data_IF_431985834392
#
_entry.id   IF_431985834392
#
_cell.length_a   1.000
_cell.length_b   1.000
_cell.length_c   1.000
_cell.angle_alpha   90.00
_cell.angle_beta   90.00
_cell.angle_gamma   90.00
#
_symmetry.space_group_name_H-M   'P 1'
#
loop_
_entity.id
_entity.type
_entity.pdbx_description
1 polymer ?
#
# COMPACT_ATOMS: atom_id res chain seq x y z
N UNK A 1 48.11 -34.43 43.57
CA UNK A 1 46.76 -34.65 43.06
C UNK A 1 46.46 -32.52 42.37
N UNK A 2 46.93 -32.22 42.28
CA UNK A 2 45.96 -30.71 41.59
C UNK A 2 45.51 -30.32 40.23
N UNK A 3 43.73 -30.52 40.22
CA UNK A 3 43.35 -30.48 38.71
C UNK A 3 43.57 -29.22 38.53
N UNK A 4 43.37 -28.56 37.73
CA UNK A 4 43.69 -27.11 36.91
C UNK A 4 42.34 -27.23 36.48
N UNK A 5 41.16 -26.44 36.69
CA UNK A 5 40.37 -26.01 36.08
C UNK A 5 40.17 -25.26 34.58
N UNK A 6 39.46 -25.64 33.60
CA UNK A 6 39.76 -24.51 32.47
C UNK A 6 38.52 -23.74 32.48
N UNK A 7 38.42 -22.57 32.33
CA UNK A 7 37.28 -21.59 32.37
C UNK A 7 36.96 -21.07 31.06
N UNK A 8 36.19 -21.76 29.92
CA UNK A 8 35.57 -21.18 29.48
C UNK A 8 34.56 -20.29 29.29
N UNK A 9 34.90 -19.32 28.88
CA UNK A 9 33.64 -18.03 28.84
C UNK A 9 33.26 -18.01 27.41
N UNK A 10 31.87 -18.33 27.56
CA UNK A 10 31.06 -18.51 26.31
C UNK A 10 30.35 -17.38 25.75
N UNK A 11 31.04 -15.93 24.82
CA UNK A 11 30.11 -14.85 24.65
C UNK A 11 28.97 -15.47 24.50
N UNK A 12 27.84 -14.88 24.60
CA UNK A 12 26.27 -15.09 23.98
C UNK A 12 26.29 -13.94 23.48
N UNK A 13 26.11 -13.92 21.84
CA UNK A 13 25.47 -12.45 21.49
C UNK A 13 24.11 -12.58 21.35
N UNK A 14 23.41 -11.53 22.20
CA UNK A 14 22.41 -11.25 22.08
C UNK A 14 22.20 -10.66 20.55
N UNK A 15 21.52 -11.57 19.59
CA UNK A 15 20.77 -10.93 18.51
C UNK A 15 19.54 -10.67 18.97
N UNK A 16 19.14 -9.06 19.05
CA UNK A 16 18.22 -8.53 19.10
C UNK A 16 17.44 -8.35 17.30
N UNK A 17 16.40 -9.59 17.54
CA UNK A 17 15.64 -9.96 16.76
C UNK A 17 14.29 -8.42 16.89
N UNK A 18 14.23 -7.34 16.19
CA UNK A 18 13.58 -6.55 15.93
C UNK A 18 12.32 -7.16 15.13
N UNK A 19 11.32 -7.73 15.71
CA UNK A 19 10.09 -7.71 14.57
C UNK A 19 9.32 -7.04 13.93
N UNK A 20 10.46 -7.62 12.08
CA UNK A 20 9.54 -6.89 11.16
C UNK A 20 8.49 -7.29 11.12
N UNK A 21 7.52 -6.76 11.56
CA UNK A 21 5.79 -6.72 11.37
C UNK A 21 6.08 -7.08 9.82
N UNK A 22 5.29 -8.23 9.15
CA UNK A 22 5.55 -8.60 7.64
C UNK A 22 4.71 -7.56 7.22
N UNK A 23 4.81 -6.69 6.60
CA UNK A 23 3.88 -5.64 6.00
C UNK A 23 2.89 -6.73 5.15
N UNK A 24 1.34 -6.16 5.53
CA UNK A 24 0.35 -7.07 5.65
C UNK A 24 0.31 -6.60 3.87
N UNK A 25 0.86 -7.05 2.75
CA UNK A 25 0.69 -6.70 0.98
C UNK A 25 -0.57 -6.15 1.03
N UNK A 26 -0.52 -5.00 0.80
CA UNK A 26 -2.32 -4.28 0.31
C UNK A 26 -2.99 -4.96 -1.27
N UNK A 27 -2.12 -5.38 -1.59
CA UNK A 27 -2.25 -6.43 -3.35
C UNK A 27 -2.38 -5.03 -4.05
N UNK A 28 -2.45 -4.03 -4.29
CA UNK A 28 -2.26 -2.35 -4.42
C UNK A 28 -1.18 -2.32 -5.35
N UNK A 29 -1.17 -2.76 -6.53
CA UNK A 29 -0.04 -2.16 -7.82
C UNK A 29 -0.39 -0.56 -8.13
N UNK A 30 0.88 0.44 -8.59
CA UNK A 30 0.62 1.28 -8.94
C UNK A 30 1.65 1.64 -10.27
N UNK A 31 1.25 1.62 -11.68
CA UNK A 31 2.21 1.52 -12.62
C UNK A 31 2.24 2.70 -13.74
N UNK A 32 3.27 3.21 -14.45
CA UNK A 32 3.60 4.46 -14.92
C UNK A 32 2.64 4.33 -16.38
N UNK A 33 2.44 3.47 -16.70
CA UNK A 33 1.65 2.87 -18.34
C UNK A 33 0.36 2.64 -17.83
N UNK A 34 -0.73 3.00 -18.77
CA UNK A 34 -1.80 2.42 -19.12
C UNK A 34 -1.81 0.57 -19.57
N UNK A 35 -2.62 -0.41 -19.09
CA UNK A 35 -3.12 -1.35 -18.83
C UNK A 35 -1.37 -1.99 -18.05
N UNK A 36 -1.28 -1.48 -16.98
CA UNK A 36 -0.71 -2.26 -16.09
C UNK A 36 0.74 -2.69 -16.53
N UNK A 37 1.30 -1.51 -17.19
CA UNK A 37 2.72 -1.62 -17.58
C UNK A 37 3.67 -0.35 -17.24
N UNK A 38 5.11 -0.43 -18.19
CA UNK A 38 6.23 0.30 -17.39
C UNK A 38 6.41 -0.08 -15.97
N UNK A 39 7.56 1.13 -15.41
CA UNK A 39 7.75 0.78 -14.13
C UNK A 39 6.52 0.79 -12.82
N UNK A 40 6.61 0.05 -12.15
CA UNK A 40 5.72 -0.13 -11.06
C UNK A 40 6.05 0.12 -9.37
N UNK A 41 5.08 0.50 -8.52
CA UNK A 41 5.26 0.64 -7.49
C UNK A 41 4.04 -0.66 -6.29
N UNK A 42 4.21 -1.54 -5.73
CA UNK A 42 3.06 -2.15 -4.71
C UNK A 42 3.04 -1.15 -3.68
N UNK A 43 2.16 -0.95 -3.03
CA UNK A 43 1.70 -0.45 -1.90
C UNK A 43 1.91 -1.18 -0.44
N UNK A 44 2.95 -0.93 0.15
CA UNK A 44 3.41 -2.26 1.22
C UNK A 44 2.60 -2.18 2.09
N UNK A 45 1.29 -1.41 2.57
CA UNK A 45 0.52 -1.84 4.06
C UNK A 45 -0.65 -0.73 3.69
N UNK A 46 -1.44 -0.84 4.31
CA UNK A 46 -2.56 -0.44 4.65
C UNK A 46 -2.43 0.63 6.03
N UNK A 47 -3.45 1.80 5.63
CA UNK A 47 -3.35 2.27 7.19
C UNK A 47 -2.34 3.97 7.57
N UNK A 48 -1.62 3.79 6.22
CA UNK A 48 -0.54 4.37 6.25
C UNK A 48 -0.50 5.34 4.50
N UNK A 49 -0.15 6.57 4.78
CA UNK A 49 0.16 7.22 3.71
C UNK A 49 1.17 6.89 3.11
N UNK A 50 1.53 6.56 1.68
CA UNK A 50 2.85 6.31 0.84
C UNK A 50 2.80 7.23 -0.33
N UNK A 51 4.28 7.81 0.17
CA UNK A 51 4.42 8.37 -1.37
C UNK A 51 4.76 7.44 -2.28
N UNK A 52 4.92 7.92 -3.71
CA UNK A 52 5.26 7.31 -4.83
C UNK A 52 6.59 7.82 -4.95
N UNK A 53 7.21 6.66 -5.49
CA UNK A 53 8.58 6.26 -5.37
C UNK A 53 8.68 8.09 -6.67
N UNK A 54 10.10 8.39 -6.60
CA UNK A 54 10.64 9.51 -7.69
C UNK A 54 10.28 8.96 -9.24
N UNK A 55 11.00 7.49 -8.99
CA UNK A 55 10.72 7.20 -10.51
C UNK A 55 9.28 7.29 -10.90
N UNK A 56 8.39 7.08 -10.23
CA UNK A 56 6.81 7.47 -10.52
C UNK A 56 6.02 8.63 -10.26
N UNK A 57 6.74 9.27 -9.66
CA UNK A 57 5.76 10.76 -8.95
C UNK A 57 5.00 11.12 -10.06
N UNK A 58 3.68 11.59 -10.69
CA UNK A 58 3.60 12.01 -11.62
C UNK A 58 3.74 11.55 -12.68
N UNK A 59 3.39 10.15 -12.28
CA UNK A 59 3.63 9.50 -13.66
C UNK A 59 2.71 8.22 -14.05
N UNK A 60 1.29 8.25 -12.92
CA UNK A 60 1.02 6.79 -12.77
C UNK A 60 -0.26 6.86 -13.52
N UNK A 61 -0.10 5.57 -14.57
CA UNK A 61 -1.36 5.81 -15.42
C UNK A 61 -2.32 4.26 -15.35
N UNK A 62 -2.03 3.88 -14.85
CA UNK A 62 -2.92 2.55 -14.12
C UNK A 62 -2.87 2.14 -13.15
N UNK A 63 -3.24 1.50 -12.41
CA UNK A 63 -3.78 0.31 -10.95
C UNK A 63 -4.46 -0.80 -10.85
N UNK A 64 -3.71 -1.72 -10.26
CA UNK A 64 -4.45 -3.13 -10.06
C UNK A 64 -4.61 -3.48 -8.99
N UNK A 65 -5.45 -4.21 -8.80
CA UNK A 65 -5.99 -4.64 -7.68
C UNK A 65 -5.29 -6.30 -7.67
N UNK A 66 -4.81 -7.09 -6.79
CA UNK A 66 -4.58 -8.81 -6.68
C UNK A 66 -5.14 -8.77 -5.85
N UNK A 67 -5.81 -8.83 -4.91
CA UNK A 67 -6.93 -8.67 -3.64
C UNK A 67 -7.98 -7.99 -3.43
N UNK A 68 -9.26 -8.32 -3.10
CA UNK A 68 -10.49 -7.45 -2.29
C UNK A 68 -10.20 -7.23 -0.99
N UNK A 69 -11.09 -6.31 -0.97
CA UNK A 69 -11.22 -5.77 0.63
C UNK A 69 -10.24 -4.58 1.25
N UNK A 70 -9.90 -3.70 0.01
CA UNK A 70 -9.18 -2.59 0.40
C UNK A 70 -10.17 -1.47 -0.42
N UNK A 71 -9.88 -0.41 0.17
CA UNK A 71 -10.35 1.04 -0.43
C UNK A 71 -8.75 1.88 -0.51
N UNK A 72 -8.87 2.77 -1.93
CA UNK A 72 -7.38 3.76 -1.73
C UNK A 72 -8.15 4.91 -2.29
N UNK A 73 -7.35 5.91 -1.39
CA UNK A 73 -7.50 7.24 -2.08
C UNK A 73 -6.17 7.56 -2.46
N UNK A 74 -6.41 8.52 -3.49
CA UNK A 74 -5.13 9.00 -4.11
C UNK A 74 -4.80 10.21 -4.42
N UNK A 75 -4.19 11.10 -3.95
CA UNK A 75 -3.50 12.32 -4.18
C UNK A 75 -2.24 13.10 -4.66
N UNK A 76 -2.55 14.26 -5.46
CA UNK A 76 -1.52 14.56 -5.55
C UNK A 76 0.12 15.22 -4.84
N UNK A 77 -0.32 15.45 -3.86
CA UNK A 77 1.34 15.61 -3.04
C UNK A 77 1.49 14.53 -2.41
N UNK A 78 2.67 14.07 -1.61
CA UNK A 78 3.30 13.42 -1.16
C UNK A 78 2.83 12.77 0.23
N UNK A 79 2.04 13.48 0.61
CA UNK A 79 1.87 13.36 2.48
C UNK A 79 0.26 13.20 2.72
N UNK A 80 -0.24 12.86 1.45
CA UNK A 80 -2.12 12.47 1.48
C UNK A 80 -2.78 13.26 1.89
N UNK A 81 -2.25 14.71 2.40
CA UNK A 81 -3.31 16.13 2.68
C UNK A 81 -4.50 16.41 1.41
N UNK A 82 -5.80 16.75 2.09
CA UNK A 82 -6.85 17.53 0.72
C UNK A 82 -5.91 18.56 0.06
N UNK A 83 -6.25 18.66 -1.18
CA UNK A 83 -7.07 18.08 -1.51
C UNK A 83 -7.32 16.33 -2.47
N UNK A 84 -8.01 15.66 -1.89
CA UNK A 84 -8.17 14.07 -2.54
C UNK A 84 -8.19 14.58 -4.05
N UNK A 85 -7.36 13.82 -4.89
CA UNK A 85 -7.60 13.52 -6.18
C UNK A 85 -8.90 12.83 -6.39
N UNK A 86 -8.42 11.43 -6.08
CA UNK A 86 -9.90 10.16 -6.19
C UNK A 86 -9.99 9.72 -4.65
N UNK A 87 -11.05 9.40 -4.50
CA UNK A 87 -11.29 8.46 -3.09
C UNK A 87 -11.99 7.36 -3.32
N UNK A 88 -11.54 6.39 -2.80
CA UNK A 88 -12.89 5.02 -2.85
C UNK A 88 -12.49 4.25 -4.43
N UNK A 89 -10.95 4.27 -4.74
CA UNK A 89 -10.61 2.82 -5.19
C UNK A 89 -10.79 1.71 -5.04
N UNK A 90 -11.28 0.76 -4.91
CA UNK A 90 -11.67 -0.72 -5.10
C UNK A 90 -11.39 -1.67 -6.11
N UNK A 91 -10.94 -1.16 -7.29
CA UNK A 91 -11.01 -2.16 -8.41
C UNK A 91 -9.98 -1.53 -9.34
N UNK A 92 -9.44 -2.26 -10.10
CA UNK A 92 -8.40 -2.07 -11.09
C UNK A 92 -8.82 -1.32 -12.47
N UNK A 93 -8.09 -0.29 -12.26
CA UNK A 93 -8.17 0.61 -13.64
C UNK A 93 -6.91 0.66 -14.55
N UNK A 94 -7.27 -0.10 -15.95
CA UNK A 94 -6.51 0.09 -17.10
C UNK A 94 -5.83 1.40 -17.33
N UNK A 95 -6.75 2.64 -17.21
CA UNK A 95 -6.41 3.92 -17.74
C UNK A 95 -7.26 4.71 -16.70
N UNK A 96 -6.28 5.50 -15.80
CA UNK A 96 -6.56 6.50 -14.75
C UNK A 96 -6.75 8.19 -15.82
N UNK A 97 -6.64 8.09 -17.16
CA UNK A 97 -6.54 9.38 -17.54
C UNK A 97 -8.37 9.66 -17.76
N UNK A 98 -8.67 8.34 -17.99
CA UNK A 98 -10.51 8.08 -18.47
C UNK A 98 -11.00 8.97 -16.96
N UNK A 99 -10.47 9.05 -15.90
CA UNK A 99 -11.07 9.70 -14.78
C UNK A 99 -10.56 11.27 -14.70
N UNK A 100 -9.26 11.45 -15.38
CA UNK A 100 -9.16 12.88 -15.05
C UNK A 100 -7.86 12.77 -14.35
N UNK A 101 -7.32 11.97 -13.65
CA UNK A 101 -6.00 11.71 -12.73
C UNK A 101 -5.09 11.12 -12.74
N UNK A 102 -4.78 10.83 -14.25
CA UNK A 102 -3.75 10.05 -14.94
C UNK A 102 -2.53 10.87 -14.53
N UNK A 103 -1.12 10.54 -14.67
CA UNK A 103 0.13 11.38 -14.20
C UNK A 103 0.33 12.30 -13.44
N UNK A 104 -0.79 12.61 -12.14
CA UNK A 104 -1.18 13.38 -11.44
C UNK A 104 -0.69 12.44 -9.91
N UNK A 105 -0.32 11.42 -10.04
CA UNK A 105 -0.21 10.21 -8.45
C UNK A 105 0.56 10.82 -7.93
N UNK A 106 0.81 11.55 -6.72
CA UNK A 106 2.26 11.55 -5.73
C UNK A 106 2.28 11.24 -4.35
N UNK A 107 0.38 10.95 -3.98
CA UNK A 107 0.41 9.86 -2.72
C UNK A 107 -0.66 9.07 -2.95
N UNK A 108 -0.58 7.58 -1.95
CA UNK A 108 -2.04 6.93 -1.73
C UNK A 108 -1.91 6.61 -0.05
N UNK A 109 -2.93 6.35 0.43
CA UNK A 109 -3.50 5.96 1.70
C UNK A 109 -4.58 5.19 1.20
N UNK A 110 -4.30 4.30 1.91
CA UNK A 110 -5.13 1.95 1.50
C UNK A 110 -5.52 2.38 2.52
N UNK A 111 -6.88 1.43 3.17
CA UNK A 111 -7.56 1.29 3.92
C UNK A 111 -8.34 -0.24 3.81
N UNK A 112 -8.66 -0.82 5.15
CA UNK A 112 -9.28 -2.31 4.87
C UNK A 112 -10.99 -1.92 4.65
N UNK A 113 -11.58 -2.51 4.19
CA UNK A 113 -12.94 -2.25 3.78
C UNK A 113 -13.81 -2.82 4.98
N UNK A 114 -14.06 -2.74 5.96
CA UNK A 114 -15.55 -3.17 7.20
C UNK A 114 -16.33 -3.45 6.02
N UNK A 115 -16.79 -4.87 6.68
CA UNK A 115 -17.72 -5.67 5.83
C UNK A 115 -19.04 -4.73 6.15
N UNK A 116 -19.28 -3.76 6.95
CA UNK A 116 -20.75 -2.82 7.45
C UNK A 116 -20.31 -1.34 6.35
N UNK A 117 -19.16 -1.36 5.81
CA UNK A 117 -19.16 -0.55 4.87
C UNK A 117 -20.13 -0.70 3.25
N UNK A 118 -19.52 -2.22 2.99
CA UNK A 118 -19.92 -2.59 2.06
C UNK A 118 -21.45 -2.51 2.29
N UNK A 119 -22.11 -3.59 2.99
CA UNK A 119 -23.55 -3.58 2.98
C UNK A 119 -24.57 -2.04 3.13
N UNK A 120 -23.68 -1.43 3.08
CA UNK A 120 -24.12 0.50 3.29
C UNK A 120 -24.08 0.32 2.16
N UNK A 121 -23.74 0.53 1.08
CA UNK A 121 -23.57 0.87 -0.43
C UNK A 121 -24.68 -0.13 -1.01
N UNK A 122 -24.99 -1.44 -0.59
CA UNK A 122 -25.74 -2.34 -1.20
C UNK A 122 -27.65 -1.80 -1.00
N UNK A 123 -27.40 -1.57 0.65
CA UNK A 123 -28.76 -0.71 1.04
C UNK A 123 -29.48 0.48 -0.12
N UNK A 124 -28.36 0.91 -0.88
CA UNK A 124 -28.64 2.25 -1.51
C UNK A 124 -29.63 1.74 -2.48
N UNK A 125 -29.36 0.60 -3.15
CA UNK A 125 -30.08 0.14 -5.18
C UNK A 125 -31.24 -0.55 -4.19
N UNK A 126 -31.17 -0.84 -2.86
CA UNK A 126 -32.99 -1.41 -2.82
C UNK A 126 -34.27 -0.59 -2.53
N UNK A 127 -33.48 0.58 -2.45
CA UNK A 127 -34.84 1.53 -2.07
C UNK A 127 -34.82 2.84 -3.25
N UNK A 128 -34.60 2.43 -5.03
CA UNK A 128 -34.90 3.13 -6.30
C UNK A 128 -35.57 2.26 -7.43
#
# INVERSE_FOLDING_TARGET
MHFWALLTAVMATVISAFPFEAAEDTGVTLYEHIHYSGHHYTIPSINRCWPVPQTLDRKVSSVRFSRSGVSCSVFRNRLCLPPVLYAGIRETIPDLHLIGIGDEVGSVYCSGINRDDALNEERVDEWL
#
